data_IF_206545251421
#
_entry.id   IF_206545251421
#
_cell.length_a   1.000
_cell.length_b   1.000
_cell.length_c   1.000
_cell.angle_alpha   90.00
_cell.angle_beta   90.00
_cell.angle_gamma   90.00
#
_symmetry.space_group_name_H-M   'P 1'
#
loop_
_entity.id
_entity.type
_entity.pdbx_description
1 polymer ?
#
# COMPACT_ATOMS: atom_id res chain seq x y z
N UNK A 1 -5.16 20.79 -1.07
CA UNK A 1 -5.86 19.81 -0.17
C UNK A 1 -5.65 18.72 -1.55
N UNK A 2 -5.97 17.37 -1.11
CA UNK A 2 -6.38 16.05 -2.67
C UNK A 2 -7.54 16.16 -2.80
N UNK A 3 -7.90 16.18 -4.21
CA UNK A 3 -8.76 15.60 -4.57
C UNK A 3 -9.11 14.83 -5.62
N UNK A 4 -10.04 13.95 -5.81
CA UNK A 4 -10.63 12.74 -6.42
C UNK A 4 -11.43 13.06 -6.92
N UNK A 5 -11.54 12.60 -8.40
CA UNK A 5 -12.79 12.20 -9.85
C UNK A 5 -13.04 10.82 -9.58
N UNK A 6 -14.11 10.63 -8.74
CA UNK A 6 -14.67 9.03 -8.72
C UNK A 6 -13.97 7.61 -9.11
N UNK A 7 -13.07 7.99 -8.42
CA UNK A 7 -11.59 7.02 -8.25
C UNK A 7 -11.05 6.70 -9.66
N UNK A 8 -10.95 7.82 -10.35
CA UNK A 8 -10.15 7.54 -11.86
C UNK A 8 -9.18 8.62 -11.64
N UNK A 9 -9.04 9.85 -10.92
CA UNK A 9 -7.99 10.78 -11.00
C UNK A 9 -7.75 10.86 -9.49
N UNK A 10 -6.41 11.47 -9.21
CA UNK A 10 -6.17 12.27 -7.62
C UNK A 10 -5.40 13.34 -8.10
N UNK A 11 -5.55 14.56 -7.68
CA UNK A 11 -5.22 16.10 -7.89
C UNK A 11 -4.18 16.19 -6.63
N UNK A 12 -3.01 16.17 -6.52
CA UNK A 12 -2.15 16.48 -5.53
C UNK A 12 -1.85 18.22 -5.10
N UNK A 13 -1.22 18.62 -4.18
CA UNK A 13 -1.02 19.83 -3.51
C UNK A 13 -0.06 20.54 -4.51
N UNK A 14 0.77 19.74 -5.01
CA UNK A 14 2.36 20.25 -5.81
C UNK A 14 1.93 20.59 -7.36
N UNK A 15 0.35 20.25 -7.57
CA UNK A 15 0.19 20.87 -9.21
C UNK A 15 0.20 19.39 -9.98
N UNK A 16 0.50 18.18 -9.55
CA UNK A 16 0.98 16.85 -10.16
C UNK A 16 -0.59 16.32 -9.98
N UNK A 17 -1.18 16.12 -11.52
CA UNK A 17 -2.48 14.92 -11.61
C UNK A 17 -2.36 13.77 -12.04
N UNK A 18 -3.12 12.38 -11.48
CA UNK A 18 -2.80 11.25 -11.60
C UNK A 18 -3.84 10.41 -12.55
N UNK A 19 -3.76 10.11 -13.62
CA UNK A 19 -4.91 9.47 -14.44
C UNK A 19 -5.21 8.27 -14.77
N UNK A 20 -6.26 7.24 -14.84
CA UNK A 20 -5.58 5.99 -14.86
C UNK A 20 -5.33 5.06 -13.94
N UNK A 21 -4.63 4.18 -14.62
CA UNK A 21 -3.75 3.16 -14.06
C UNK A 21 -4.51 2.30 -12.74
N UNK A 22 -3.56 1.95 -11.90
CA UNK A 22 -3.93 1.43 -10.55
C UNK A 22 -4.10 2.17 -9.50
N UNK A 23 -5.19 2.25 -8.53
CA UNK A 23 -5.74 2.89 -7.27
C UNK A 23 -4.78 3.38 -6.24
N UNK A 24 -3.59 2.52 -5.73
CA UNK A 24 -2.57 2.36 -5.40
C UNK A 24 -1.79 3.07 -6.21
N UNK A 25 -1.28 3.43 -7.11
CA UNK A 25 -0.20 4.73 -8.03
C UNK A 25 -0.80 5.56 -7.87
N UNK A 26 -2.62 6.22 -8.00
CA UNK A 26 -3.01 7.16 -8.11
C UNK A 26 -2.78 7.84 -6.59
N UNK A 27 -2.74 6.80 -5.65
CA UNK A 27 -3.48 7.26 -4.23
C UNK A 27 -1.43 7.51 -4.06
N UNK A 28 -0.62 7.38 -4.44
CA UNK A 28 0.79 7.05 -3.44
C UNK A 28 0.54 5.51 -2.44
N UNK A 29 -0.18 4.67 -2.45
CA UNK A 29 -0.82 3.78 -1.18
C UNK A 29 -0.29 2.57 -1.69
N UNK A 30 0.88 1.72 -1.78
CA UNK A 30 1.37 0.56 -2.54
C UNK A 30 0.33 -0.25 -1.36
N UNK A 31 0.01 -0.84 -0.15
CA UNK A 31 -0.80 -1.39 0.56
C UNK A 31 -2.13 -0.88 0.41
N UNK A 32 -2.25 -0.69 -0.25
CA UNK A 32 -4.08 -0.21 -0.10
C UNK A 32 -4.90 -0.03 1.56
N UNK A 33 -3.67 0.52 2.02
CA UNK A 33 -4.18 1.30 3.21
C UNK A 33 -5.60 2.24 3.49
N UNK A 34 -6.26 1.70 3.96
CA UNK A 34 -7.80 2.48 4.65
C UNK A 34 -7.35 3.56 4.61
N UNK A 35 -8.20 4.99 4.28
CA UNK A 35 -8.62 6.08 5.02
C UNK A 35 -8.47 6.38 6.62
N UNK A 36 -7.74 6.59 7.26
CA UNK A 36 -8.40 6.66 9.23
C UNK A 36 -7.17 7.35 10.25
N UNK A 37 -7.18 6.94 11.37
CA UNK A 37 -6.66 7.56 12.08
C UNK A 37 -4.92 6.67 11.83
N UNK A 38 -4.58 5.68 12.07
CA UNK A 38 -3.78 5.36 11.57
C UNK A 38 -2.91 5.95 10.50
N UNK A 39 -3.66 5.88 9.31
CA UNK A 39 -2.93 6.77 7.79
C UNK A 39 -3.00 8.35 7.99
N UNK A 40 -3.53 8.68 8.59
CA UNK A 40 -3.51 10.15 8.95
C UNK A 40 -2.09 10.32 9.64
N UNK A 41 -1.74 9.55 11.32
CA UNK A 41 -0.77 9.75 11.89
C UNK A 41 0.71 9.35 11.26
N UNK A 42 0.67 8.28 10.24
CA UNK A 42 1.53 7.96 8.88
C UNK A 42 1.55 8.92 7.83
N UNK A 43 0.98 10.15 7.27
CA UNK A 43 1.24 11.15 6.54
C UNK A 43 0.45 11.00 5.71
N UNK A 44 -0.54 10.65 5.40
CA UNK A 44 -1.77 10.81 4.91
C UNK A 44 -2.37 11.69 4.32
N UNK A 45 -2.48 12.55 3.51
CA UNK A 45 -2.51 13.79 3.06
C UNK A 45 -4.38 14.10 2.48
N UNK A 46 -5.24 12.82 2.87
CA UNK A 46 -6.53 12.93 1.97
C UNK A 46 -6.69 11.23 1.86
N UNK A 47 -7.85 11.51 0.75
CA UNK A 47 -8.52 9.74 0.71
C UNK A 47 -9.28 9.84 -0.64
N UNK A 48 -9.34 8.80 -1.69
CA UNK A 48 -10.07 8.74 -2.59
C UNK A 48 -11.66 8.21 -2.22
N UNK A 49 -11.75 8.35 -1.40
CA UNK A 49 -13.13 7.81 -0.34
C UNK A 49 -13.03 7.21 0.28
N UNK A 50 -12.13 5.78 0.06
CA UNK A 50 -11.75 4.81 1.44
C UNK A 50 -10.80 4.54 1.58
N UNK A 51 -9.57 4.82 0.49
CA UNK A 51 -8.27 4.46 1.01
C UNK A 51 -7.41 5.83 1.02
N UNK A 52 -6.38 5.74 1.78
CA UNK A 52 -5.56 6.63 1.86
C UNK A 52 -4.92 7.56 1.16
N UNK A 53 -4.46 8.22 0.70
CA UNK A 53 -3.98 8.89 -0.21
C UNK A 53 -2.73 9.93 0.24
N UNK A 54 -1.16 9.16 0.25
CA UNK A 54 -0.10 9.92 0.46
C UNK A 54 0.78 11.00 -0.47
N UNK A 55 1.26 11.43 0.18
CA UNK A 55 2.18 13.04 -0.71
C UNK A 55 3.02 11.71 -1.41
N UNK A 56 3.59 10.81 -1.51
CA UNK A 56 4.65 10.24 -2.36
C UNK A 56 4.18 8.43 -2.15
N UNK A 57 5.01 7.66 -2.74
CA UNK A 57 4.84 6.32 -2.65
C UNK A 57 5.57 5.62 -1.46
N UNK A 58 7.22 6.83 -0.63
CA UNK A 58 7.89 6.51 -0.19
C UNK A 58 7.40 6.47 1.30
N UNK A 59 6.53 7.43 1.69
CA UNK A 59 5.54 7.54 2.51
C UNK A 59 4.46 6.99 3.02
N UNK A 60 3.79 6.13 1.79
CA UNK A 60 2.97 5.21 1.89
C UNK A 60 3.19 3.76 1.75
N UNK A 61 4.66 3.42 1.36
CA UNK A 61 5.47 1.96 1.99
C UNK A 61 5.42 1.75 3.21
N UNK A 62 6.46 3.04 3.83
CA UNK A 62 6.63 3.49 5.11
C UNK A 62 5.60 3.07 6.15
N UNK A 63 4.45 3.73 6.01
CA UNK A 63 2.79 3.35 6.31
C UNK A 63 2.60 1.93 6.35
N UNK A 64 2.77 1.46 5.14
CA UNK A 64 2.60 -0.19 5.12
C UNK A 64 3.53 -0.81 5.94
N UNK A 65 4.77 -0.73 6.06
CA UNK A 65 5.91 -0.98 6.92
C UNK A 65 5.93 -1.16 8.04
N UNK A 66 4.94 0.20 8.53
CA UNK A 66 4.60 0.70 9.92
C UNK A 66 3.47 -0.53 10.32
N UNK A 67 2.19 -0.61 9.66
CA UNK A 67 1.64 -1.15 9.72
C UNK A 67 1.74 -2.82 9.85
N UNK A 68 2.18 -3.15 8.93
CA UNK A 68 2.78 -5.05 9.42
C UNK A 68 3.29 -5.21 10.03
N UNK A 69 4.79 -4.31 11.33
CA UNK A 69 5.02 -4.73 11.84
C UNK A 69 4.17 -4.05 13.59
N UNK A 70 3.49 -2.91 13.26
CA UNK A 70 2.34 -2.75 14.51
C UNK A 70 1.50 -3.71 14.62
N UNK A 71 0.42 -3.68 14.11
CA UNK A 71 -0.46 -4.36 13.69
C UNK A 71 -0.71 -6.10 13.63
N UNK A 72 0.04 -6.07 12.55
CA UNK A 72 0.76 -7.23 12.45
C UNK A 72 1.37 -8.49 12.74
N UNK A 73 2.83 -7.92 14.04
CA UNK A 73 3.87 -8.17 13.90
C UNK A 73 3.99 -9.52 14.87
N UNK A 74 2.86 -9.70 16.02
CA UNK A 74 2.34 -10.71 16.65
C UNK A 74 1.59 -12.00 15.63
N UNK A 75 0.96 -11.70 14.08
CA UNK A 75 0.63 -12.43 13.62
C UNK A 75 1.34 -13.73 12.83
N UNK A 76 0.75 -14.49 12.56
CA UNK A 76 1.97 -15.39 11.49
C UNK A 76 1.49 -14.70 9.72
N UNK A 77 2.48 -14.96 9.15
CA UNK A 77 2.32 -14.45 7.51
C UNK A 77 0.63 -15.12 7.06
N UNK A 78 0.37 -16.48 7.32
CA UNK A 78 -1.02 -16.63 6.84
C UNK A 78 -2.07 -15.91 7.25
N UNK A 79 -2.30 -15.74 8.43
CA UNK A 79 -2.89 -14.96 9.64
C UNK A 79 -3.12 -13.61 9.35
N UNK A 80 -2.35 -12.81 9.04
CA UNK A 80 -1.84 -11.45 8.26
C UNK A 80 -2.52 -11.37 7.36
N UNK A 81 -2.14 -12.23 5.90
CA UNK A 81 -2.79 -12.51 4.85
C UNK A 81 -4.47 -12.45 4.93
N UNK A 82 -4.85 -12.99 5.88
CA UNK A 82 -6.43 -13.51 5.79
C UNK A 82 -6.94 -12.07 6.43
N UNK A 83 -6.66 -11.45 6.91
CA UNK A 83 -6.74 -10.48 7.55
C UNK A 83 -6.59 -8.61 6.69
N UNK A 84 -5.50 -9.31 5.94
CA UNK A 84 -5.17 -8.32 5.01
C UNK A 84 -5.83 -7.89 3.87
N UNK A 85 -6.06 -9.02 3.21
CA UNK A 85 -6.98 -9.49 2.21
C UNK A 85 -7.58 -10.45 2.57
N UNK A 86 -8.86 -10.57 2.72
CA UNK A 86 -9.95 -11.49 2.89
C UNK A 86 -10.30 -12.35 1.51
N UNK A 87 -10.44 -13.71 2.04
CA UNK A 87 -10.79 -14.66 1.24
C UNK A 87 -12.16 -14.72 0.43
N UNK A 88 -13.06 -14.30 0.27
CA UNK A 88 -13.82 -13.36 0.21
C UNK A 88 -13.76 -12.64 -1.56
N UNK A 89 -12.88 -12.23 -1.38
CA UNK A 89 -11.93 -11.61 -2.77
C UNK A 89 -10.67 -12.08 -3.19
N UNK A 90 -10.34 -13.01 -2.49
CA UNK A 90 -8.71 -13.33 -2.72
C UNK A 90 -8.37 -14.73 -2.22
N UNK A 91 -7.51 -15.32 -3.05
CA UNK A 91 -6.66 -16.76 -2.74
C UNK A 91 -5.72 -16.31 -1.49
N UNK A 92 -6.26 -16.22 -0.42
CA UNK A 92 -5.42 -16.26 0.49
C UNK A 92 -4.02 -17.14 1.14
N UNK A 93 -4.87 -18.35 0.59
CA UNK A 93 -3.94 -19.62 0.52
C UNK A 93 -2.43 -19.49 -0.09
N UNK A 94 -2.61 -19.29 -1.43
CA UNK A 94 -1.33 -19.22 -2.23
C UNK A 94 -1.16 -17.45 -2.23
N UNK A 95 -1.56 -16.72 -1.65
CA UNK A 95 -0.97 -15.02 -1.26
C UNK A 95 -0.20 -15.11 -0.25
N UNK A 96 -0.39 -16.04 0.77
CA UNK A 96 0.50 -16.50 1.95
C UNK A 96 1.58 -17.32 1.66
N UNK A 97 1.55 -18.31 1.02
CA UNK A 97 2.10 -19.10 0.57
C UNK A 97 3.49 -18.25 -0.58
N UNK A 98 2.94 -17.41 -1.65
CA UNK A 98 3.83 -16.78 -2.48
C UNK A 98 5.11 -15.74 -1.05
N UNK A 99 4.62 -15.12 -0.44
CA UNK A 99 5.80 -14.31 0.01
C UNK A 99 6.25 -14.55 1.12
N UNK A 100 5.67 -16.19 1.94
CA UNK A 100 6.24 -16.41 2.89
C UNK A 100 7.64 -17.40 2.21
N UNK A 101 7.28 -18.02 0.87
CA UNK A 101 8.41 -18.21 0.20
C UNK A 101 9.58 -16.98 -0.25
N UNK A 102 8.79 -15.72 -0.25
CA UNK A 102 10.00 -14.72 -0.71
C UNK A 102 10.76 -14.74 0.20
N UNK A 103 10.37 -15.02 1.20
CA UNK A 103 11.20 -14.56 2.72
C UNK A 103 11.42 -15.92 3.03
N UNK A 104 12.14 -16.96 2.73
CA UNK A 104 12.75 -17.94 3.13
C UNK A 104 12.29 -18.61 4.02
N UNK A 105 10.72 -18.74 4.64
CA UNK A 105 9.92 -18.78 5.96
C UNK A 105 8.93 -19.57 5.22
N UNK A 106 8.58 -20.83 6.70
CA UNK A 106 6.62 -21.52 6.51
C UNK A 106 6.00 -19.79 6.70
N UNK A 107 4.98 -20.78 6.13
CA UNK A 107 3.38 -19.15 6.11
C UNK A 107 3.39 -19.26 7.96
N UNK A 108 3.01 -20.52 8.41
CA UNK A 108 3.18 -20.18 10.27
C UNK A 108 4.49 -19.60 10.82
N UNK A 109 5.21 -18.68 9.95
CA UNK A 109 6.07 -17.73 10.94
C UNK A 109 5.59 -16.21 11.49
N UNK A 110 6.13 -16.18 12.65
CA UNK A 110 5.45 -14.77 12.79
C UNK A 110 6.04 -13.74 12.52
N UNK A 111 5.32 -12.34 12.21
CA UNK A 111 6.17 -11.07 11.49
C UNK A 111 7.22 -10.87 12.08
N UNK A 112 7.02 -10.49 13.76
CA UNK A 112 7.75 -10.15 14.53
C UNK A 112 9.14 -10.77 14.56
N UNK A 113 9.18 -11.94 14.26
CA UNK A 113 10.32 -12.70 14.40
C UNK A 113 10.92 -12.85 13.09
N UNK A 114 10.90 -12.15 12.04
CA UNK A 114 11.36 -12.40 10.56
C UNK A 114 12.56 -11.02 10.52
N UNK A 115 13.59 -11.17 10.34
CA UNK A 115 14.89 -10.88 10.20
C UNK A 115 14.49 -9.61 9.21
N UNK A 116 15.10 -8.48 9.38
CA UNK A 116 15.10 -7.14 8.69
C UNK A 116 15.01 -7.96 7.02
N UNK A 117 15.96 -8.56 6.38
CA UNK A 117 16.04 -9.27 5.25
C UNK A 117 14.91 -9.66 4.83
N UNK A 118 14.36 -11.09 5.59
CA UNK A 118 13.03 -11.87 5.49
C UNK A 118 11.75 -10.74 5.20
N UNK A 119 11.69 -9.72 6.04
CA UNK A 119 10.80 -9.15 6.47
C UNK A 119 10.60 -7.80 4.87
N UNK A 120 11.83 -7.73 4.21
CA UNK A 120 11.82 -6.69 3.20
C UNK A 120 11.70 -7.16 2.36
N UNK A 121 11.80 -8.87 1.86
CA UNK A 121 11.87 -9.63 0.33
C UNK A 121 10.20 -10.07 0.79
N UNK A 122 9.35 -10.39 1.80
CA UNK A 122 8.05 -10.46 2.28
C UNK A 122 7.32 -9.43 1.79
N UNK A 123 7.64 -7.70 2.27
CA UNK A 123 6.58 -6.35 1.39
C UNK A 123 7.17 -6.52 0.24
N UNK A 124 8.40 -6.77 -0.31
CA UNK A 124 8.76 -6.43 -1.88
C UNK A 124 7.67 -7.64 -2.92
N UNK A 125 7.51 -8.63 -2.08
CA UNK A 125 6.45 -9.50 -2.74
C UNK A 125 5.30 -8.97 -2.69
N UNK A 126 4.44 -8.72 -1.45
CA UNK A 126 3.33 -8.39 -1.13
C UNK A 126 3.52 -6.91 -2.61
N UNK A 127 4.57 -6.10 -2.30
CA UNK A 127 4.07 -4.82 -3.54
C UNK A 127 4.01 -5.27 -5.00
N UNK A 128 4.81 -6.67 -4.97
CA UNK A 128 4.39 -7.40 -6.52
C UNK A 128 3.09 -7.97 -6.91
N UNK A 129 2.41 -8.61 -6.00
CA UNK A 129 1.28 -8.74 -5.57
C UNK A 129 0.15 -7.47 -6.14
N UNK A 130 0.14 -6.60 -5.22
CA UNK A 130 -1.10 -5.86 -5.21
C UNK A 130 -0.64 -5.29 -6.40
N UNK A 131 0.08 -5.10 -7.57
CA UNK A 131 -0.50 -4.82 -8.96
C UNK A 131 -0.15 -3.25 -9.27
N UNK A 132 1.31 -2.93 -8.64
CA UNK A 132 0.98 -1.19 -8.87
C UNK A 132 1.65 -0.78 -10.68
N UNK A 133 0.59 -0.31 -11.08
CA UNK A 133 0.24 0.09 -12.43
C UNK A 133 0.26 2.06 -13.00
N UNK A 134 1.69 2.40 -13.60
CA UNK A 134 1.61 3.89 -13.91
C UNK A 134 0.11 4.06 -14.38
N UNK A 135 -0.50 5.07 -14.50
CA UNK A 135 -1.25 5.69 -15.45
C UNK A 135 -0.55 7.04 -16.38
N UNK A 136 -1.44 8.16 -16.44
CA UNK A 136 -0.94 9.63 -17.26
C UNK A 136 -1.09 10.38 -15.86
N UNK A 137 0.67 11.16 -15.72
CA UNK A 137 0.69 12.26 -14.52
C UNK A 137 0.87 13.41 -15.85
N UNK A 138 0.05 14.08 -15.37
CA UNK A 138 0.00 15.61 -16.02
C UNK A 138 0.42 16.38 -14.46
N UNK A 139 1.04 17.25 -15.22
CA UNK A 139 1.38 18.76 -14.23
C UNK A 139 1.01 19.90 -14.70
N UNK A 140 -0.16 20.48 -14.00
CA UNK A 140 -0.04 22.47 -14.09
C UNK A 140 1.07 22.73 -14.34
N UNK A 141 1.57 22.85 -15.40
CA UNK A 141 2.39 23.99 -15.42
C UNK A 141 2.48 25.37 -15.01
N UNK A 142 3.35 25.90 -14.10
CA UNK A 142 3.22 27.14 -13.57
C UNK A 142 3.19 28.10 -14.64
N UNK A 143 1.86 28.71 -14.84
CA UNK A 143 1.89 29.69 -15.86
C UNK A 143 2.98 30.92 -14.92
N UNK A 144 4.02 31.03 -15.84
CA UNK A 144 5.22 32.48 -15.74
C UNK A 144 4.26 33.71 -16.16
N UNK A 145 3.63 34.32 -15.67
CA UNK A 145 3.11 35.87 -15.73
C UNK A 145 4.53 36.46 -16.89
#
# INVERSE_FOLDING_TARGET
>A
MVSTSRGKEVSYPDGETRIGGSRSWRNNNPGNLEYGKFAKQHGAIGTDGRFAVFPDKATGDAARVALLRGKYGDHSIASMVAAYAPPHENDTGRYATVIATAAGVAPSARISELSDQQFSSMVDKMAQHEGWKAGLTERRGATTA
#
